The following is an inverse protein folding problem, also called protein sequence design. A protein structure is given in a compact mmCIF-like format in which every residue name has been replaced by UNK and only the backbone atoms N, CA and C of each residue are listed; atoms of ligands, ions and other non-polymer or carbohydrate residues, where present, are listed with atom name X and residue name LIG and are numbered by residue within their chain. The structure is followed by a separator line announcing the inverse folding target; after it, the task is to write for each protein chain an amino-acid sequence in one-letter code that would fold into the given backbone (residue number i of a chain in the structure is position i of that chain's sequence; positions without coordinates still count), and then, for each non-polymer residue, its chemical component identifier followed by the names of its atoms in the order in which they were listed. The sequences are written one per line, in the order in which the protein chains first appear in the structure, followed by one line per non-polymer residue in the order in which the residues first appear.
data_IF_064223277753
#
_entry.id   IF_064223277753
#
_cell.length_a   1.000
_cell.length_b   1.000
_cell.length_c   1.000
_cell.angle_alpha   90.00
_cell.angle_beta   90.00
_cell.angle_gamma   90.00
#
_symmetry.space_group_name_H-M   'P 1'
#
loop_
_entity.id
_entity.type
_entity.pdbx_description
1 polymer ?
#
# COMPACT_ATOMS: atom_id res chain seq x y z
N UNK A 1 -2.37 20.28 -6.43
CA UNK A 1 -1.66 19.27 -5.75
C UNK A 1 -1.69 18.42 -7.41
N UNK A 2 -0.85 17.57 -7.85
CA UNK A 2 -0.13 16.68 -8.86
C UNK A 2 -0.42 17.94 -10.63
N UNK A 3 0.40 18.42 -10.34
CA UNK A 3 0.61 19.58 -11.40
C UNK A 3 0.93 18.75 -12.57
N UNK A 4 0.14 19.11 -13.91
CA UNK A 4 0.30 18.08 -15.17
C UNK A 4 0.25 16.51 -14.89
N UNK A 5 -0.74 15.97 -14.10
CA UNK A 5 -1.16 14.62 -13.96
C UNK A 5 -2.56 14.57 -13.93
N UNK A 6 -3.47 13.60 -14.90
CA UNK A 6 -4.28 13.44 -15.42
C UNK A 6 -5.01 12.82 -14.18
N UNK A 7 -6.10 13.47 -13.53
CA UNK A 7 -7.18 12.20 -12.83
C UNK A 7 -8.28 11.68 -13.83
N UNK A 8 -8.39 10.00 -13.24
CA UNK A 8 -9.43 10.06 -14.38
C UNK A 8 -10.08 8.16 -13.91
N UNK A 9 -10.97 7.45 -13.85
CA UNK A 9 -11.61 6.35 -13.36
C UNK A 9 -11.16 5.19 -14.65
N UNK A 10 -10.74 3.98 -14.23
CA UNK A 10 -10.51 3.36 -15.25
C UNK A 10 -11.16 1.81 -14.44
N UNK A 11 -11.62 1.23 -15.84
CA UNK A 11 -12.72 0.02 -15.47
C UNK A 11 -11.51 -1.36 -15.63
N UNK A 12 -11.34 -1.67 -14.18
CA UNK A 12 -10.07 -2.82 -14.23
C UNK A 12 -11.10 -4.63 -14.13
N UNK A 13 -12.54 -4.54 -14.65
CA UNK A 13 -13.35 -5.49 -14.08
C UNK A 13 -13.90 -5.28 -13.71
N UNK A 14 -13.79 -6.11 -12.14
CA UNK A 14 -14.81 -6.34 -11.04
C UNK A 14 -14.71 -5.01 -10.50
N UNK A 15 -13.98 -3.80 -10.49
CA UNK A 15 -13.58 -2.60 -10.18
C UNK A 15 -13.61 -1.56 -10.94
N UNK A 16 -13.74 0.06 -10.54
CA UNK A 16 -13.36 1.13 -11.24
C UNK A 16 -12.39 1.61 -9.80
N UNK A 17 -11.03 1.82 -10.97
CA UNK A 17 -10.18 2.69 -9.85
C UNK A 17 -10.23 3.89 -10.38
N UNK A 18 -10.12 5.43 -9.33
CA UNK A 18 -9.58 7.00 -9.37
C UNK A 18 -8.66 6.38 -9.64
N UNK A 19 -7.82 7.39 -10.31
CA UNK A 19 -6.11 7.39 -11.00
C UNK A 19 -5.22 8.77 -11.31
N UNK A 20 -4.97 8.87 -10.54
CA UNK A 20 -3.86 9.84 -10.88
C UNK A 20 -2.65 9.51 -11.41
N UNK A 21 -2.32 10.09 -13.11
CA UNK A 21 -1.15 9.54 -13.59
C UNK A 21 -0.83 10.42 -14.32
N UNK A 22 0.64 10.50 -14.52
CA UNK A 22 1.60 11.81 -15.39
C UNK A 22 2.90 11.50 -15.66
N UNK A 23 3.36 12.16 -16.00
CA UNK A 23 5.22 12.61 -16.77
C UNK A 23 5.21 11.31 -17.78
N UNK A 24 6.61 11.58 -17.93
CA UNK A 24 7.24 10.51 -19.28
C UNK A 24 7.92 9.83 -18.52
N UNK A 25 8.20 8.45 -19.53
CA UNK A 25 9.38 7.37 -19.34
C UNK A 25 9.19 5.92 -18.68
N UNK A 26 10.04 5.68 -17.92
CA UNK A 26 9.78 4.16 -17.31
C UNK A 26 8.44 4.27 -16.24
N UNK A 27 7.31 3.11 -16.79
CA UNK A 27 6.48 3.44 -15.32
C UNK A 27 6.30 2.94 -14.45
N UNK A 28 6.41 3.71 -13.00
CA UNK A 28 6.17 3.57 -11.84
C UNK A 28 4.84 3.93 -10.98
N UNK A 29 4.52 2.53 -10.70
CA UNK A 29 3.14 2.50 -9.53
C UNK A 29 3.56 2.78 -8.34
N UNK A 30 2.55 3.69 -7.74
CA UNK A 30 2.83 4.18 -6.49
C UNK A 30 1.12 3.53 -5.74
N UNK A 31 1.66 2.90 -4.64
CA UNK A 31 0.42 2.37 -3.80
C UNK A 31 0.36 2.73 -2.08
N UNK A 32 -0.68 3.70 -2.53
CA UNK A 32 -0.87 4.17 -0.73
C UNK A 32 -1.21 2.73 -0.03
N UNK A 33 -1.53 3.16 1.35
CA UNK A 33 -1.61 2.41 2.25
C UNK A 33 -3.06 2.87 3.21
N UNK A 34 -3.61 1.97 4.24
CA UNK A 34 -4.61 2.34 5.00
C UNK A 34 -4.75 3.47 6.07
N UNK A 35 -5.01 4.64 6.33
CA UNK A 35 -6.56 4.64 5.82
C UNK A 35 -6.46 5.98 4.55
N UNK A 36 -5.22 5.89 3.86
CA UNK A 36 -4.85 7.00 2.95
C UNK A 36 -5.54 6.86 1.55
N UNK A 37 -5.56 7.90 0.93
CA UNK A 37 -5.67 7.73 -0.67
C UNK A 37 -4.60 7.80 -1.75
N UNK A 38 -4.47 7.90 -2.89
CA UNK A 38 -3.69 7.97 -3.78
C UNK A 38 -2.81 9.63 -3.75
N UNK A 39 -3.75 10.62 -2.36
CA UNK A 39 -3.13 11.63 -2.20
C UNK A 39 -1.72 12.37 -1.61
N UNK A 40 -1.92 10.57 -0.78
CA UNK A 40 -0.17 10.66 0.00
C UNK A 40 0.74 10.74 -0.33
N UNK A 41 0.94 10.71 -2.33
CA UNK A 41 1.71 10.99 -3.03
C UNK A 41 1.72 12.10 -3.56
N UNK A 42 1.47 13.06 -3.26
CA UNK A 42 1.06 14.58 -4.13
C UNK A 42 2.59 15.28 -3.80
N UNK A 43 3.45 14.98 -3.08
CA UNK A 43 4.84 15.76 -2.57
C UNK A 43 5.58 15.07 -3.58
N UNK A 44 5.54 13.37 -3.61
CA UNK A 44 6.34 12.50 -3.91
C UNK A 44 6.23 12.14 -6.01
N UNK A 45 5.24 11.68 -6.16
CA UNK A 45 4.68 11.70 -7.74
C UNK A 45 4.99 13.17 -8.56
N UNK A 46 4.97 14.09 -8.44
CA UNK A 46 5.14 15.14 -9.26
C UNK A 46 7.44 15.18 -9.37
N UNK A 47 7.66 14.93 -8.37
CA UNK A 47 8.81 14.92 -8.50
C UNK A 47 9.33 13.49 -9.22
N UNK A 48 9.11 12.61 -9.02
CA UNK A 48 8.70 11.40 -9.94
C UNK A 48 8.86 11.51 -11.32
N UNK A 49 7.58 12.57 -11.49
CA UNK A 49 7.28 12.13 -13.05
C UNK A 49 8.57 13.25 -14.09
N UNK A 50 9.43 13.79 -13.45
CA UNK A 50 10.52 14.49 -14.03
C UNK A 50 11.18 13.40 -14.59
N UNK A 51 11.14 12.05 -14.47
CA UNK A 51 11.96 11.05 -15.10
C UNK A 51 10.93 9.87 -15.13
N UNK A 52 9.83 9.41 -14.77
CA UNK A 52 8.81 8.32 -15.00
C UNK A 52 7.80 8.73 -15.46
N UNK A 53 7.13 7.99 -15.74
CA UNK A 53 5.54 7.76 -15.98
C UNK A 53 5.20 7.27 -14.91
N UNK A 54 4.20 8.00 -13.93
CA UNK A 54 3.60 7.65 -12.48
C UNK A 54 2.35 7.73 -12.53
N UNK A 55 1.92 6.89 -11.65
CA UNK A 55 0.23 6.22 -11.79
C UNK A 55 0.37 5.60 -10.26
N UNK A 56 -0.94 6.51 -9.63
CA UNK A 56 -0.87 6.69 -8.49
C UNK A 56 -2.72 6.49 -8.07
N UNK A 57 -3.74 5.20 -8.15
CA UNK A 57 -4.49 4.41 -7.77
C UNK A 57 -5.09 5.07 -6.23
N UNK A 58 -6.14 4.81 -6.02
CA UNK A 58 -7.07 4.37 -4.72
C UNK A 58 -6.95 2.93 -5.28
N UNK A 59 -6.73 2.56 -4.23
CA UNK A 59 -7.04 0.96 -4.26
C UNK A 59 -8.12 0.89 -3.85
N UNK A 60 -8.99 -0.48 -4.78
CA UNK A 60 -10.46 -0.77 -4.48
C UNK A 60 -10.48 -0.86 -3.15
N UNK A 61 -12.12 0.24 -2.96
CA UNK A 61 -12.14 -0.33 -1.44
C UNK A 61 -12.09 1.51 -0.48
N UNK A 62 -11.36 1.83 -1.18
CA UNK A 62 -10.32 2.95 -0.99
C UNK A 62 -10.77 4.25 -1.49
N UNK A 63 -10.61 5.61 -1.39
CA UNK A 63 -10.93 7.02 -1.99
C UNK A 63 -12.35 6.91 -2.58
N UNK A 64 -12.43 7.41 -3.82
CA UNK A 64 -13.40 7.29 -4.45
C UNK A 64 -13.32 6.18 -5.55
N UNK A 65 -12.20 4.84 -5.53
CA UNK A 65 -12.46 4.10 -6.11
C UNK A 65 -13.65 3.46 -5.81
N UNK A 66 -14.35 2.41 -6.43
CA UNK A 66 -15.19 1.50 -6.49
C UNK A 66 -15.13 0.30 -5.30
N UNK A 67 -16.03 0.08 -4.59
CA UNK A 67 -16.29 -1.05 -3.09
C UNK A 67 -17.16 -1.84 -3.78
N UNK A 68 -16.67 -3.11 -4.47
CA UNK A 68 -17.23 -4.41 -4.66
C UNK A 68 -18.06 -4.68 -3.32
N UNK A 69 -19.40 -5.78 -3.67
CA UNK A 69 -19.93 -6.81 -2.70
C UNK A 69 -18.93 -7.41 -1.48
N UNK A 70 -18.97 -7.65 -0.96
CA UNK A 70 -18.16 -9.04 0.50
C UNK A 70 -18.25 -10.27 -0.07
N UNK A 71 -17.51 -11.20 0.17
CA UNK A 71 -17.78 -12.25 0.61
C UNK A 71 -17.88 -12.53 2.18
N UNK A 72 -17.90 -14.17 2.01
CA UNK A 72 -17.93 -14.43 3.33
C UNK A 72 -16.01 -14.96 3.94
N UNK A 73 -15.62 -15.05 2.59
CA UNK A 73 -14.38 -14.96 2.79
C UNK A 73 -13.37 -14.12 2.42
N UNK A 74 -14.04 -12.95 2.92
CA UNK A 74 -13.38 -11.05 2.39
C UNK A 74 -12.39 -11.18 0.74
N UNK A 75 -12.81 -12.58 -0.09
CA UNK A 75 -11.77 -12.31 -1.08
C UNK A 75 -11.76 -11.38 -2.14
N UNK A 76 -12.82 -10.24 -2.43
CA UNK A 76 -13.09 -9.32 -2.92
C UNK A 76 -11.86 -8.03 -2.35
N UNK A 77 -11.82 -8.22 -1.74
CA UNK A 77 -10.70 -7.19 -0.47
C UNK A 77 -9.66 -7.84 -0.67
N UNK A 78 -9.27 -8.94 -1.09
CA UNK A 78 -7.72 -9.64 -0.80
C UNK A 78 -6.37 -8.64 -1.34
N UNK A 79 -5.28 -8.91 -0.82
CA UNK A 79 -4.27 -8.10 -1.47
C UNK A 79 -3.94 -9.16 -2.88
N UNK A 80 -4.06 -9.90 -3.32
CA UNK A 80 -4.50 -10.91 -4.26
C UNK A 80 -5.56 -10.24 -5.71
N UNK A 81 -6.77 -9.75 -5.13
CA UNK A 81 -7.80 -8.89 -6.25
C UNK A 81 -6.98 -7.73 -6.18
N UNK A 82 -6.66 -6.31 -5.05
CA UNK A 82 -6.04 -5.31 -5.56
C UNK A 82 -5.00 -5.45 -6.53
N UNK A 83 -4.04 -6.57 -6.59
CA UNK A 83 -3.04 -7.00 -7.29
C UNK A 83 -3.03 -7.24 -8.47
N UNK A 84 -4.41 -7.89 -8.82
CA UNK A 84 -4.70 -7.79 -9.99
C UNK A 84 -5.41 -6.99 -10.39
N UNK A 85 -6.39 -6.27 -9.78
CA UNK A 85 -6.77 -4.73 -10.53
C UNK A 85 -5.27 -4.01 -11.10
N UNK A 86 -4.32 -3.90 -9.98
CA UNK A 86 -3.27 -2.97 -10.29
C UNK A 86 -2.50 -3.25 -11.80
N UNK A 87 -2.60 -4.77 -12.08
CA UNK A 87 -2.00 -5.24 -12.94
C UNK A 87 -2.98 -4.93 -14.46
N UNK A 88 -4.16 -4.96 -14.76
CA UNK A 88 -5.05 -5.06 -15.11
C UNK A 88 -5.10 -3.31 -15.48
N UNK A 89 -4.56 -2.46 -14.55
CA UNK A 89 -4.85 -1.29 -14.54
C UNK A 89 -3.38 -0.99 -15.45
N UNK A 90 -2.23 -0.91 -14.99
CA UNK A 90 -1.36 -0.56 -15.69
C UNK A 90 -1.44 -1.43 -17.09
N UNK A 91 -1.36 -2.60 -17.69
CA UNK A 91 -2.14 -2.90 -18.90
C UNK A 91 -3.07 -2.12 -19.67
N UNK A 92 -4.00 -1.76 -19.07
CA UNK A 92 -5.02 -0.72 -20.00
C UNK A 92 -4.00 0.17 -19.99
N UNK A 93 -3.72 0.93 -19.51
CA UNK A 93 -2.45 2.33 -19.73
C UNK A 93 -1.40 2.25 -20.34
N UNK A 94 -1.18 1.00 -21.50
CA UNK A 94 -0.33 0.72 -22.18
C UNK A 94 1.20 -0.53 -21.56
N UNK A 95 1.38 -0.38 -19.98
CA UNK A 95 2.38 -0.83 -19.60
C UNK A 95 2.76 -2.13 -19.00
N UNK A 96 3.50 -2.22 -20.42
CA UNK A 96 3.78 -4.30 -20.06
C UNK A 96 4.74 -4.45 -19.06
N UNK A 97 5.63 -3.78 -18.41
CA UNK A 97 6.33 -3.59 -17.72
C UNK A 97 6.59 -2.67 -16.76
N UNK A 98 6.43 -2.63 -15.17
CA UNK A 98 6.56 -1.08 -14.94
C UNK A 98 7.24 -1.48 -13.03
N UNK A 99 7.88 -0.58 -12.43
CA UNK A 99 8.47 -0.39 -11.19
C UNK A 99 7.13 -0.47 -10.32
N UNK A 100 7.26 -0.92 -8.68
CA UNK A 100 6.09 -0.53 -8.18
C UNK A 100 6.82 -0.61 -6.79
N UNK A 101 6.19 0.95 -5.99
CA UNK A 101 6.29 0.80 -4.71
C UNK A 101 5.13 1.20 -3.66
N UNK A 102 4.73 0.57 -2.83
CA UNK A 102 3.74 0.31 -1.76
C UNK A 102 4.19 0.72 -0.37
N UNK A 103 3.36 1.21 0.35
CA UNK A 103 3.11 1.51 1.83
C UNK A 103 2.31 1.20 2.24
N UNK A 104 2.11 0.69 3.56
CA UNK A 104 1.51 0.07 4.73
C UNK A 104 0.88 -0.76 3.89
N UNK A 105 -0.52 -0.87 4.16
CA UNK A 105 -1.40 -2.17 3.17
C UNK A 105 -1.05 -2.15 1.59
N UNK A 106 -0.58 -0.74 1.42
CA UNK A 106 -0.07 -0.79 -0.28
C UNK A 106 1.31 -1.83 -0.46
N UNK A 107 2.07 -1.91 0.43
CA UNK A 107 3.08 -2.89 0.62
C UNK A 107 2.76 -4.15 -0.10
N UNK A 108 1.55 -4.58 0.75
CA UNK A 108 1.39 -5.80 0.84
C UNK A 108 0.61 -6.30 -0.99
N UNK A 109 -0.12 -5.80 -0.85
CA UNK A 109 -0.43 -5.62 -2.30
C UNK A 109 0.28 -5.08 -3.89
N UNK A 110 1.46 -4.70 -3.30
CA UNK A 110 2.92 -4.48 -4.49
C UNK A 110 3.83 -5.78 -3.93
N UNK A 111 4.08 -6.23 -2.48
CA UNK A 111 4.81 -7.76 -2.86
C UNK A 111 3.65 -9.05 -3.38
N UNK A 112 1.89 -8.70 -3.00
CA UNK A 112 1.26 -9.87 -4.28
C UNK A 112 1.51 -9.62 -5.95
N UNK A 113 1.17 -8.34 -5.90
CA UNK A 113 1.69 -8.03 -7.11
C UNK A 113 2.92 -8.80 -8.19
N UNK A 114 4.02 -8.41 -7.48
CA UNK A 114 5.39 -8.81 -7.70
C UNK A 114 5.49 -10.63 -7.43
N UNK A 115 4.84 -11.31 -6.48
CA UNK A 115 4.25 -12.76 -6.54
C UNK A 115 3.35 -13.21 -7.40
N UNK A 116 2.38 -12.71 -7.62
CA UNK A 116 1.59 -13.15 -8.88
C UNK A 116 1.72 -13.30 -10.23
N UNK A 117 2.25 -11.88 -10.39
CA UNK A 117 2.73 -10.86 -11.61
C UNK A 117 3.95 -11.15 -11.85
N UNK A 118 4.99 -11.78 -11.87
CA UNK A 118 6.63 -11.64 -11.89
C UNK A 118 7.03 -10.75 -13.01
N UNK A 119 6.26 -11.16 -14.40
CA UNK A 119 6.95 -10.35 -15.38
C UNK A 119 6.58 -8.99 -15.78
N UNK A 120 5.56 -8.69 -14.65
CA UNK A 120 5.20 -7.07 -15.18
C UNK A 120 6.05 -6.37 -14.15
N UNK A 121 6.86 -6.77 -12.96
CA UNK A 121 7.17 -6.00 -11.80
C UNK A 121 8.75 -6.30 -12.25
N UNK A 122 9.62 -5.00 -12.56
CA UNK A 122 10.45 -4.81 -13.16
C UNK A 122 11.46 -4.22 -11.63
N UNK A 123 10.96 -3.86 -10.80
CA UNK A 123 11.81 -3.20 -9.60
C UNK A 123 10.57 -3.20 -8.78
N UNK A 124 10.59 -3.78 -7.14
CA UNK A 124 9.55 -3.52 -6.02
C UNK A 124 10.05 -2.63 -4.85
N UNK A 125 9.38 -1.41 -4.80
CA UNK A 125 9.93 -0.23 -3.33
C UNK A 125 8.62 -1.07 -2.33
N UNK A 126 9.35 -2.07 -1.23
CA UNK A 126 8.60 -1.75 0.16
C UNK A 126 8.61 -1.08 1.13
N UNK A 127 7.04 -0.37 2.21
CA UNK A 127 7.62 0.45 2.98
C UNK A 127 6.11 0.03 3.80
N UNK A 128 6.90 0.02 5.43
CA UNK A 128 6.14 0.36 5.91
C UNK A 128 5.38 -0.87 6.48
N UNK A 129 6.05 -2.51 6.20
CA UNK A 129 5.59 -3.84 6.23
C UNK A 129 5.87 -5.16 6.34
N UNK A 130 5.96 -5.68 6.67
CA UNK A 130 6.56 -6.95 6.54
C UNK A 130 5.86 -7.99 5.86
N UNK A 131 5.60 -8.88 5.10
CA UNK A 131 4.73 -10.47 4.75
C UNK A 131 3.55 -10.34 5.90
N UNK A 132 2.34 -10.59 5.96
CA UNK A 132 0.97 -10.23 6.61
C UNK A 132 1.26 -11.63 7.46
N UNK A 133 1.52 -12.80 7.13
CA UNK A 133 2.10 -14.20 7.99
C UNK A 133 3.26 -13.98 8.79
N UNK A 134 4.20 -13.43 8.40
CA UNK A 134 5.25 -13.04 9.16
C UNK A 134 5.14 -12.45 10.09
N UNK A 135 4.20 -11.20 9.86
CA UNK A 135 3.98 -10.44 10.83
C UNK A 135 2.59 -11.04 12.11
N UNK A 136 1.83 -11.81 11.80
CA UNK A 136 1.38 -12.67 12.48
C UNK A 136 1.35 -13.76 13.43
N UNK A 137 2.41 -14.18 12.27
CA UNK A 137 3.39 -15.37 13.34
C UNK A 137 4.56 -14.85 14.30
N UNK A 138 4.75 -13.92 14.59
CA UNK A 138 5.42 -12.60 15.56
C UNK A 138 4.61 -12.05 16.39
N UNK A 139 3.52 -12.46 16.53
CA UNK A 139 2.84 -11.44 17.41
C UNK A 139 3.30 -11.64 18.67
N UNK A 140 2.81 -10.78 19.46
CA UNK A 140 2.96 -11.30 20.96
C UNK A 140 2.33 -9.89 21.47
N UNK A 141 2.87 -9.44 22.95
CA UNK A 141 2.15 -8.55 23.51
C UNK A 141 2.24 -7.25 23.08
N UNK A 142 3.83 -7.55 22.45
CA UNK A 142 3.77 -5.69 22.18
C UNK A 142 3.44 -5.34 20.77
N UNK A 143 3.33 -6.08 20.09
CA UNK A 143 2.88 -6.41 18.65
C UNK A 143 1.26 -5.94 19.07
N UNK A 144 0.72 -6.46 19.84
CA UNK A 144 -1.16 -6.69 20.01
C UNK A 144 -1.58 -4.99 21.47
N UNK A 145 -0.39 -4.51 21.16
CA UNK A 145 -0.56 -3.45 22.03
C UNK A 145 -0.21 -2.16 20.90
N UNK A 146 0.69 -2.11 20.14
CA UNK A 146 1.33 -0.90 19.12
C UNK A 146 0.39 -1.13 17.54
N UNK A 147 -0.61 -2.31 17.23
CA UNK A 147 -0.86 -2.96 16.58
C UNK A 147 -3.06 -3.33 16.64
N UNK A 148 -2.87 -3.08 17.97
CA UNK A 148 -4.33 -3.59 18.30
C UNK A 148 -4.74 -3.29 17.07
N UNK A 149 -5.17 -2.55 16.33
CA UNK A 149 -6.18 -2.13 15.34
C UNK A 149 -6.33 -3.37 14.12
N UNK A 150 -4.90 -4.01 13.71
CA UNK A 150 -5.48 -5.29 13.03
C UNK A 150 -6.64 -6.26 13.18
N UNK A 151 -6.57 -6.58 14.98
CA UNK A 151 -7.48 -7.16 15.14
C UNK A 151 -8.71 -6.44 16.07
N UNK A 152 -9.04 -5.16 16.06
CA UNK A 152 -10.20 -4.57 15.78
C UNK A 152 -10.97 -4.56 14.95
N UNK A 153 -10.05 -4.52 13.58
CA UNK A 153 -10.73 -4.40 12.51
C UNK A 153 -10.84 -5.21 11.58
N UNK A 154 -10.67 -6.43 11.82
CA UNK A 154 -10.47 -7.85 11.74
C UNK A 154 -11.94 -8.66 12.19
N UNK A 155 -12.36 -7.75 13.56
CA UNK A 155 -13.36 -8.36 13.98
C UNK A 155 -14.43 -8.72 13.01
N UNK A 156 -15.67 -9.59 12.78
CA UNK A 156 -17.08 -9.89 12.12
C UNK A 156 -18.27 -9.70 13.25
N UNK A 157 -18.19 -10.11 14.51
CA UNK A 157 -19.38 -9.92 15.36
C UNK A 157 -19.54 -8.80 15.46
N UNK A 158 -18.13 -7.58 15.90
CA UNK A 158 -18.46 -6.43 16.65
C UNK A 158 -17.73 -5.55 15.63
N UNK A 159 -18.69 -5.15 14.64
CA UNK A 159 -18.36 -4.37 13.26
C UNK A 159 -17.09 -3.16 13.85
N UNK A 160 -16.15 -3.01 13.69
CA UNK A 160 -15.03 -1.79 13.92
C UNK A 160 -15.73 -0.67 12.81
N UNK A 161 -16.48 -0.74 11.70
CA UNK A 161 -17.51 0.40 11.17
C UNK A 161 -18.08 0.91 12.47
N UNK A 162 -19.07 0.21 12.89
CA UNK A 162 -19.74 1.21 13.58
C UNK A 162 -19.26 1.90 14.65
N UNK A 163 -18.30 2.07 14.98
CA UNK A 163 -17.85 2.62 16.52
C UNK A 163 -17.20 3.93 14.86
N UNK A 164 -16.04 3.26 14.08
CA UNK A 164 -15.60 4.41 13.60
C UNK A 164 -16.33 5.00 12.83
N UNK A 165 -17.63 5.20 11.81
CA UNK A 165 -18.85 5.55 11.69
C UNK A 165 -19.39 6.71 12.65
N UNK A 166 -19.38 6.39 13.84
CA UNK A 166 -19.59 7.37 14.74
C UNK A 166 -18.93 8.25 15.19
N UNK A 167 -17.73 8.54 15.00
CA UNK A 167 -16.87 9.66 15.02
C UNK A 167 -15.36 8.98 14.12
N UNK A 168 -15.34 9.11 12.77
CA UNK A 168 -14.31 9.11 11.62
C UNK A 168 -13.09 9.87 12.31
N UNK A 169 -13.10 11.35 12.73
CA UNK A 169 -12.10 12.30 13.04
C UNK A 169 -11.65 11.86 14.43
N UNK A 170 -12.60 11.23 15.23
CA UNK A 170 -11.67 10.70 16.57
C UNK A 170 -10.59 9.16 16.52
N UNK A 171 -11.40 8.20 15.35
CA UNK A 171 -10.46 7.31 14.73
C UNK A 171 -9.26 7.56 14.26
N UNK A 172 -9.14 8.56 13.13
CA UNK A 172 -8.19 8.49 12.29
C UNK A 172 -7.98 10.28 12.68
N UNK A 173 -6.72 10.17 13.42
CA UNK A 173 -6.23 11.65 14.00
C UNK A 173 -4.87 12.34 12.89
N UNK A 174 -4.80 12.11 11.68
CA UNK A 174 -4.49 13.03 10.23
C UNK A 174 -4.72 14.34 10.48
N UNK A 175 -3.97 15.19 9.98
CA UNK A 175 -4.28 17.01 10.26
C UNK A 175 -3.98 17.49 9.08
N UNK A 176 -4.84 18.50 8.31
CA UNK A 176 -4.23 19.16 7.52
C UNK A 176 -2.32 19.96 7.27
N UNK A 177 -2.02 20.05 8.78
CA UNK A 177 -0.57 20.55 8.81
C UNK A 177 0.43 19.46 8.08
N UNK A 178 -0.01 18.04 8.58
CA UNK A 178 0.51 17.24 7.98
C UNK A 178 0.54 16.88 6.48
N UNK A 179 -0.46 16.34 5.91
CA UNK A 179 -1.23 16.52 4.52
C UNK A 179 -0.95 17.50 3.72
N UNK A 180 -1.27 18.84 3.87
CA UNK A 180 -1.49 19.97 3.40
C UNK A 180 -3.18 19.67 3.10
N UNK A 181 -3.49 20.98 3.02
CA UNK A 181 -4.76 21.15 3.08
C UNK A 181 -5.67 20.15 1.82
N UNK A 182 -5.34 20.65 0.46
CA UNK A 182 -6.04 19.90 -0.38
C UNK A 182 -6.23 18.34 -0.13
N UNK A 183 -4.92 17.71 0.08
CA UNK A 183 -4.34 16.17 0.70
C UNK A 183 -5.87 16.02 1.73
N UNK A 184 -5.45 16.70 2.40
CA UNK A 184 -6.28 16.29 4.17
C UNK A 184 -8.13 16.48 3.86
N UNK A 185 -8.33 17.31 2.62
CA UNK A 185 -10.19 17.46 2.05
C UNK A 185 -10.28 16.43 1.59
N UNK A 186 -9.24 15.88 0.75
CA UNK A 186 -9.47 14.49 0.30
C UNK A 186 -9.70 13.40 0.77
N UNK A 187 -8.74 12.85 2.01
CA UNK A 187 -8.65 11.66 2.93
C UNK A 187 -9.85 12.16 3.48
N UNK A 188 -10.28 13.07 4.25
CA UNK A 188 -11.02 13.27 4.91
C UNK A 188 -12.26 13.34 4.70
N UNK A 189 -13.30 13.41 3.30
CA UNK A 189 -14.33 12.50 2.42
C UNK A 189 -13.46 11.04 2.53
N UNK A 190 -12.77 10.55 2.30
CA UNK A 190 -12.86 9.02 2.52
C UNK A 190 -13.10 8.36 3.17
N UNK A 191 -12.62 9.04 4.58
CA UNK A 191 -13.21 8.72 6.08
C UNK A 191 -14.52 8.57 7.00
N UNK A 192 -15.00 9.46 6.40
CA UNK A 192 -16.35 10.05 6.19
C UNK A 192 -17.92 9.29 5.64
N UNK A 193 -17.36 8.47 4.28
CA UNK A 193 -17.57 8.04 3.28
C UNK A 193 -17.82 6.35 4.46
N UNK A 194 -19.04 5.93 4.64
CA UNK A 194 -19.41 4.38 5.28
C UNK A 194 -18.94 3.23 4.70
N UNK A 195 -19.08 3.05 3.37
CA UNK A 195 -18.87 2.36 2.29
C UNK A 195 -17.02 2.20 2.49
N UNK A 196 -16.66 3.50 2.51
CA UNK A 196 -15.01 3.13 2.38
C UNK A 196 -14.30 3.16 3.76
N UNK A 197 -15.20 3.07 4.74
CA UNK A 197 -15.15 2.29 6.17
C UNK A 197 -15.32 1.22 5.97
N UNK A 198 -16.31 0.71 5.63
CA UNK A 198 -16.66 -0.88 5.10
C UNK A 198 -16.05 -1.42 4.38
N UNK A 199 -15.16 -1.11 3.18
CA UNK A 199 -14.30 -1.51 2.49
C UNK A 199 -12.73 -1.70 3.69
N UNK A 200 -12.64 -0.88 4.11
CA UNK A 200 -10.85 -0.80 4.40
C UNK A 200 -11.06 -1.64 5.83
N UNK A 201 -12.39 -1.75 6.18
CA UNK A 201 -12.60 -2.78 7.65
C UNK A 201 -12.38 -4.32 6.93
N UNK A 202 -12.93 -4.44 5.59
CA UNK A 202 -12.75 -5.75 4.69
C UNK A 202 -11.66 -6.22 4.39
N UNK A 203 -10.82 -5.05 4.15
CA UNK A 203 -9.39 -5.17 3.53
C UNK A 203 -8.42 -5.86 5.02
N UNK A 204 -8.45 -5.41 6.31
CA UNK A 204 -7.86 -5.98 7.42
C UNK A 204 -8.84 -7.01 8.01
N UNK A 205 -9.79 -7.74 7.51
CA UNK A 205 -10.51 -9.00 7.31
C UNK A 205 -10.11 -10.12 6.89
N UNK A 206 -9.95 -9.54 5.20
CA UNK A 206 -9.06 -10.65 4.03
C UNK A 206 -7.92 -10.66 4.71
N UNK A 207 -7.03 -9.64 5.30
CA UNK A 207 -5.34 -9.75 5.90
C UNK A 207 -5.46 -11.08 7.07
N UNK A 208 -6.38 -11.04 7.84
CA UNK A 208 -6.41 -12.32 8.69
C UNK A 208 -6.90 -13.17 8.81
N UNK A 209 -7.23 -13.45 7.46
CA UNK A 209 -8.05 -14.41 6.66
C UNK A 209 -7.02 -14.85 5.47
N UNK A 210 -7.68 -14.89 4.64
CA UNK A 210 -7.30 -15.61 2.93
C UNK A 210 -6.21 -14.77 2.74
N UNK A 211 -5.43 -13.70 3.05
CA UNK A 211 -3.66 -13.18 2.78
C UNK A 211 -3.40 -14.08 3.56
N UNK A 212 -3.32 -14.08 4.79
CA UNK A 212 -2.38 -14.94 5.60
C UNK A 212 -1.75 -16.18 4.80
N UNK A 213 -3.17 -16.77 4.55
CA UNK A 213 -3.46 -18.31 4.39
C UNK A 213 -2.52 -18.70 2.44
N UNK A 214 -2.72 -17.01 1.81
CA UNK A 214 -1.87 -16.61 0.53
C UNK A 214 -0.36 -16.76 0.97
N UNK A 215 0.53 -15.78 1.83
CA UNK A 215 1.79 -15.79 2.36
C UNK A 215 2.15 -17.29 2.69
N UNK A 216 1.54 -18.35 3.87
CA UNK A 216 1.57 -19.36 4.20
C UNK A 216 2.24 -20.31 3.43
N UNK A 217 1.08 -20.28 2.14
CA UNK A 217 0.78 -21.25 0.76
C UNK A 217 2.44 -20.81 0.30
N UNK A 218 2.44 -19.53 -0.14
CA UNK A 218 3.96 -19.01 -0.90
C UNK A 218 5.31 -19.76 -0.52
N UNK A 219 5.49 -19.52 1.31
CA UNK A 219 6.57 -20.03 1.83
C UNK A 219 6.50 -21.19 2.17
N UNK A 220 5.53 -22.05 2.15
CA UNK A 220 5.77 -23.06 2.44
C UNK A 220 6.14 -23.88 0.59
N UNK A 221 5.73 -23.40 -0.45
CA UNK A 221 6.14 -23.35 -1.93
C UNK A 221 7.43 -23.32 -2.04
N UNK A 222 8.24 -22.44 -1.53
CA UNK A 222 9.71 -21.76 -1.48
C UNK A 222 9.10 -20.65 -2.75
N UNK A 223 8.67 -20.09 -2.45
CA UNK A 223 8.18 -19.19 -3.85
C UNK A 223 8.88 -17.68 -3.26
N UNK A 224 10.17 -17.15 -3.88
CA UNK A 224 10.51 -15.68 -3.62
C UNK A 224 10.31 -14.70 -4.90
N UNK A 225 10.43 -13.30 -4.42
CA UNK A 225 10.01 -12.29 -5.01
C UNK A 225 11.64 -12.46 -5.76
N UNK A 226 11.21 -12.35 -6.97
CA UNK A 226 12.85 -12.11 -8.14
C UNK A 226 13.04 -11.12 -9.09
N UNK A 227 12.65 -9.95 -8.60
CA UNK A 227 12.74 -8.58 -9.52
C UNK A 227 13.82 -7.84 -8.15
N UNK A 228 14.28 -6.87 -8.25
CA UNK A 228 15.27 -6.34 -7.41
C UNK A 228 14.40 -5.63 -6.28
N UNK A 229 14.43 -5.76 -5.21
CA UNK A 229 13.59 -5.24 -4.54
C UNK A 229 14.61 -4.21 -3.18
N UNK A 230 13.84 -3.33 -3.15
CA UNK A 230 14.39 -2.13 -2.22
C UNK A 230 13.16 -1.95 -0.89
N UNK A 231 13.38 -2.57 0.65
CA UNK A 231 12.72 -2.05 1.40
C UNK A 231 12.91 -0.57 2.68
N UNK A 232 11.98 -0.32 2.61
CA UNK A 232 12.21 1.34 3.20
C UNK A 232 11.37 1.28 4.48
N UNK A 233 12.07 1.71 5.94
CA UNK A 233 10.99 1.63 7.08
C UNK A 233 11.21 3.19 7.52
N UNK A 234 10.62 3.43 8.21
CA UNK A 234 10.45 4.54 9.41
C UNK A 234 11.49 4.37 10.72
N UNK A 235 12.64 5.58 10.68
CA UNK A 235 13.52 5.08 12.25
C UNK A 235 12.21 5.15 13.29
N UNK A 236 11.56 6.25 13.09
CA UNK A 236 10.78 6.66 14.50
C UNK A 236 9.46 6.41 14.59
N UNK A 237 9.17 5.20 13.71
CA UNK A 237 8.15 4.62 14.14
C UNK A 237 8.70 2.84 14.73
N UNK A 238 7.52 1.65 14.84
CA UNK A 238 7.33 0.79 15.73
C UNK A 238 8.51 -0.69 14.69
N UNK A 239 8.40 -0.30 13.29
CA UNK A 239 9.18 -1.82 12.91
C UNK A 239 10.14 -1.95 13.38
N UNK A 240 10.99 -1.66 13.77
CA UNK A 240 12.76 -2.08 14.62
C UNK A 240 12.25 -2.27 16.24
N UNK A 241 10.88 -1.95 17.04
CA UNK A 241 10.51 -2.45 18.61
C UNK A 241 10.15 -3.78 17.97
N UNK A 242 9.37 -3.85 16.85
CA UNK A 242 8.62 -4.91 16.60
C UNK A 242 9.67 -6.19 16.19
N UNK A 243 10.11 -5.98 15.41
CA UNK A 243 10.83 -7.25 14.50
C UNK A 243 12.50 -7.25 14.74
N UNK A 244 13.05 -6.19 15.32
CA UNK A 244 14.57 -5.99 15.47
C UNK A 244 14.87 -6.07 14.15
N UNK A 245 15.28 -6.31 12.88
CA UNK A 245 15.97 -6.21 11.59
C UNK A 245 14.79 -6.63 11.01
N UNK A 246 14.09 -5.60 10.44
CA UNK A 246 12.36 -6.10 9.51
C UNK A 246 13.27 -6.58 7.99
N UNK A 247 14.78 -6.33 7.72
CA UNK A 247 14.90 -6.37 6.03
C UNK A 247 15.47 -7.95 6.33
N UNK A 248 16.11 -8.37 7.66
CA UNK A 248 16.18 -9.39 7.51
C UNK A 248 14.45 -10.95 6.97
N UNK A 249 13.51 -10.43 7.41
CA UNK A 249 12.42 -10.98 6.91
C UNK A 249 11.97 -11.09 5.81
N UNK A 250 12.68 -10.00 4.70
CA UNK A 250 12.60 -9.44 3.78
C UNK A 250 13.64 -10.85 2.71
N UNK A 251 14.48 -10.70 3.39
CA UNK A 251 15.89 -11.63 2.98
C UNK A 251 15.31 -12.84 2.67
N UNK A 252 14.15 -13.52 3.57
CA UNK A 252 13.74 -14.74 3.65
C UNK A 252 12.64 -14.84 2.07
N UNK A 253 12.21 -13.59 1.53
CA UNK A 253 10.69 -13.56 0.67
C UNK A 253 11.61 -13.24 -0.84
N UNK A 254 12.59 -12.59 -0.82
CA UNK A 254 13.46 -11.89 -2.27
C UNK A 254 14.69 -12.20 -2.17
N UNK A 255 14.96 -12.47 -3.69
CA UNK A 255 16.38 -13.28 -3.38
C UNK A 255 17.36 -11.74 -3.81
N UNK A 256 16.75 -10.72 -3.83
CA UNK A 256 17.99 -9.75 -4.17
C UNK A 256 17.25 -8.44 -3.54
N UNK A 257 17.56 -8.23 -1.91
CA UNK A 257 16.73 -7.19 -1.76
C UNK A 257 17.77 -6.23 -0.72
N UNK A 258 17.50 -4.99 -0.27
CA UNK A 258 18.34 -3.66 0.06
C UNK A 258 17.46 -3.03 0.81
N UNK A 259 17.69 -2.28 1.90
CA UNK A 259 16.97 -1.52 2.50
C UNK A 259 18.14 -0.55 3.45
N UNK A 260 17.09 0.68 4.05
CA UNK A 260 17.51 1.38 5.61
C UNK A 260 16.38 1.94 5.86
N UNK A 261 16.00 2.48 6.94
CA UNK A 261 15.31 3.34 7.83
C UNK A 261 15.61 5.01 7.03
N UNK A 262 14.32 5.90 7.18
CA UNK A 262 14.30 6.64 6.63
C UNK A 262 14.01 7.54 8.23
N UNK A 263 14.69 8.85 8.24
CA UNK A 263 14.24 9.38 9.99
C UNK A 263 13.19 9.97 9.51
N UNK A 264 12.34 9.39 9.99
CA UNK A 264 10.60 10.09 9.86
C UNK A 264 9.95 9.03 10.84
N UNK A 265 8.29 9.29 10.49
CA UNK A 265 7.19 8.61 11.07
C UNK A 265 6.92 7.87 10.09
N UNK A 266 5.64 7.21 10.58
CA UNK A 266 5.24 6.06 9.45
C UNK A 266 4.60 6.53 8.26
N UNK A 267 4.22 7.86 8.11
CA UNK A 267 4.18 8.44 7.17
C UNK A 267 4.82 8.88 5.88
N UNK A 268 5.84 7.63 5.33
CA UNK A 268 7.12 8.56 4.89
C UNK A 268 6.86 9.54 3.43
N UNK A 269 5.70 9.14 2.76
CA UNK A 269 5.83 9.68 1.64
C UNK A 269 5.41 11.41 1.73
N UNK A 270 5.12 11.33 3.10
CA UNK A 270 4.14 13.04 3.19
C UNK A 270 5.51 13.45 4.74
N UNK A 271 5.97 12.64 5.52
CA UNK A 271 6.77 13.31 6.15
C UNK A 271 8.57 13.50 6.17
N UNK A 272 8.74 12.85 4.47
CA UNK A 272 10.00 12.74 4.17
C UNK A 272 9.96 12.83 3.34
N UNK A 273 9.15 13.72 2.13
CA UNK A 273 8.95 13.56 1.27
C UNK A 273 10.15 13.61 -0.33
N UNK A 274 11.26 14.89 0.00
CA UNK A 274 12.45 14.72 -1.17
C UNK A 274 13.58 13.51 -0.62
N UNK A 275 13.73 12.83 0.23
CA UNK A 275 14.28 11.87 0.54
C UNK A 275 14.14 10.87 0.24
N UNK A 276 12.43 10.04 0.13
CA UNK A 276 11.56 9.57 -0.38
C UNK A 276 12.14 9.34 -1.92
N UNK A 277 11.72 10.56 -2.43
CA UNK A 277 11.68 11.04 -4.37
C UNK A 277 12.66 10.43 -4.75
N UNK A 278 13.99 11.07 -4.01
CA UNK A 278 15.40 10.94 -3.98
C UNK A 278 15.98 9.11 -4.04
N UNK A 279 15.38 8.69 -3.94
CA UNK A 279 15.75 7.19 -3.28
C UNK A 279 14.79 6.26 -4.05
N UNK A 280 13.43 6.64 -4.36
CA UNK A 280 13.00 6.28 -5.67
C UNK A 280 13.09 5.88 -6.85
N UNK A 281 13.31 7.36 -7.13
CA UNK A 281 14.25 7.90 -8.39
C UNK A 281 15.63 7.12 -8.83
N UNK A 282 16.47 7.71 -8.13
CA UNK A 282 17.73 6.18 -7.86
C UNK A 282 17.68 4.75 -7.81
N UNK A 283 16.49 4.07 -7.43
CA UNK A 283 16.34 2.80 -7.75
C UNK A 283 15.58 2.44 -8.73
N UNK A 284 14.31 2.73 -8.98
CA UNK A 284 13.43 2.86 -10.26
C UNK A 284 14.65 3.19 -11.85
N UNK A 285 15.63 4.10 -11.70
CA UNK A 285 16.64 4.47 -12.67
C UNK A 285 17.46 3.15 -12.97
N UNK A 286 17.41 2.64 -11.61
CA UNK A 286 18.67 1.08 -12.27
C UNK A 286 20.04 1.51 -11.22
N UNK A 287 20.00 2.55 -10.81
CA UNK A 287 21.41 3.07 -10.48
C UNK A 287 21.81 2.79 -9.13
N UNK A 288 22.94 1.72 -9.18
CA UNK A 288 23.74 1.55 -7.85
C UNK A 288 23.58 2.13 -6.65
#
# INVERSE_FOLDING_TARGET
MFDGFTLERIDVGDAELRVRHGGSGPAVLLLHGHPRTHVTWHKVAPVLAGQFTVVCPDLRGYGESSKPPTTPDHGPYSKRAMAGDCATLMQALGHQQFGVAGHDRGTYVAQRLAMDHPHLVSRLCLMEGIPIGEALARCDATFAASWYHWFFLGQTDKPAERFINADPDAWYTATAEHMGQEAFEDYRRAIHDPATVHAMVEDYRAGLGIDRDHDEADRLAGRRISCPTLFLWAGRDDMEDLYGDPLAIWRDWADDVRGWSIDCGHHIAEEAPAELAADLAKFFAGSS
#
